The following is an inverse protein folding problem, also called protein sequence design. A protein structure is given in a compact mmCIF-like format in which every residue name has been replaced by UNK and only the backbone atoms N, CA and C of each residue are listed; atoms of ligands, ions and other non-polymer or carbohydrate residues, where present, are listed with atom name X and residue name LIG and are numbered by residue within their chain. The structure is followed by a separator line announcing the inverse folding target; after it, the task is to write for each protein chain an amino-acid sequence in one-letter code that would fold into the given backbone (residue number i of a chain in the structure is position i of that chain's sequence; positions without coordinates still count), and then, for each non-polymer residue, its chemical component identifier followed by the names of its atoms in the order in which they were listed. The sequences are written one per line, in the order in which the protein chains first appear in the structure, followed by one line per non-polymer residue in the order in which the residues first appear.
data_IF_381511792253
#
_entry.id   IF_381511792253
#
_cell.length_a   1.000
_cell.length_b   1.000
_cell.length_c   1.000
_cell.angle_alpha   90.00
_cell.angle_beta   90.00
_cell.angle_gamma   90.00
#
_symmetry.space_group_name_H-M   'P 1'
#
loop_
_entity.id
_entity.type
_entity.pdbx_description
1 polymer ?
#
# COMPACT_ATOMS: atom_id res chain seq x y z
N UNK A 1 -28.62 -3.39 34.23
CA UNK A 1 -27.91 -3.18 34.98
C UNK A 1 -26.29 -2.66 34.92
N UNK A 2 -25.57 -2.15 34.09
CA UNK A 2 -24.34 -1.88 34.81
C UNK A 2 -23.77 -0.80 33.66
N UNK A 3 -24.11 0.51 34.08
CA UNK A 3 -23.88 1.71 33.07
C UNK A 3 -22.16 2.44 33.58
N UNK A 4 -21.37 2.29 32.97
CA UNK A 4 -20.32 3.23 32.85
C UNK A 4 -19.75 3.84 31.66
N UNK A 5 -19.82 4.86 31.47
CA UNK A 5 -18.90 6.51 31.27
C UNK A 5 -18.30 6.23 29.88
N UNK A 6 -18.95 7.08 29.24
CA UNK A 6 -18.70 8.22 27.85
C UNK A 6 -18.21 9.36 28.82
N UNK A 7 -17.21 9.89 28.24
CA UNK A 7 -16.93 11.36 28.56
C UNK A 7 -15.90 11.84 29.48
N UNK A 8 -14.91 11.81 29.04
CA UNK A 8 -13.91 13.08 29.12
C UNK A 8 -12.61 13.22 28.39
N UNK A 9 -12.38 14.35 27.44
CA UNK A 9 -10.76 14.87 26.79
C UNK A 9 -11.36 15.53 25.63
N UNK A 10 -12.69 16.17 25.83
CA UNK A 10 -12.96 17.14 24.28
C UNK A 10 -12.55 18.78 24.24
N UNK A 11 -11.45 18.90 25.65
CA UNK A 11 -11.59 20.66 25.93
C UNK A 11 -10.45 21.08 25.53
N UNK A 12 -9.12 20.24 25.96
CA UNK A 12 -8.00 20.88 25.70
C UNK A 12 -7.35 21.13 23.97
N UNK A 13 -7.90 20.23 23.15
CA UNK A 13 -7.56 20.66 21.86
C UNK A 13 -8.21 21.52 20.73
N UNK A 14 -8.99 22.32 21.35
CA UNK A 14 -10.24 23.30 21.17
C UNK A 14 -9.07 24.42 20.69
N UNK A 15 -8.39 24.90 21.86
CA UNK A 15 -7.47 26.09 21.77
C UNK A 15 -6.24 26.18 21.03
N UNK A 16 -6.00 25.06 20.90
CA UNK A 16 -4.41 25.20 20.19
C UNK A 16 -4.83 24.47 18.68
N UNK A 17 -5.98 23.69 18.23
CA UNK A 17 -6.52 23.84 16.86
C UNK A 17 -7.21 24.97 16.57
N UNK A 18 -7.65 25.90 16.97
CA UNK A 18 -7.92 27.11 16.80
C UNK A 18 -6.76 28.06 16.44
N UNK A 19 -5.79 28.15 17.50
CA UNK A 19 -4.56 28.97 16.95
C UNK A 19 -3.84 28.46 16.47
N UNK A 20 -4.19 27.30 15.71
CA UNK A 20 -3.08 26.97 14.25
C UNK A 20 -4.07 26.73 13.00
N UNK A 21 -5.05 26.67 13.84
CA UNK A 21 -6.52 27.34 12.14
C UNK A 21 -5.97 28.53 11.72
N UNK A 22 -5.82 29.43 13.00
CA UNK A 22 -5.53 31.08 12.05
C UNK A 22 -4.33 31.66 11.55
N UNK A 23 -3.58 30.80 11.63
CA UNK A 23 -2.38 30.63 10.47
C UNK A 23 -2.55 29.92 9.15
N UNK A 24 -3.53 29.66 8.78
CA UNK A 24 -3.73 28.48 7.65
C UNK A 24 -5.20 29.46 7.48
N UNK A 25 -5.44 29.97 7.41
CA UNK A 25 -6.33 30.93 6.42
C UNK A 25 -6.22 32.08 5.51
N UNK A 26 -4.99 32.17 4.49
CA UNK A 26 -4.98 32.42 3.38
C UNK A 26 -4.79 31.39 2.09
N UNK A 27 -6.08 31.24 1.68
CA UNK A 27 -6.19 30.39 0.75
C UNK A 27 -4.92 30.39 -0.77
N UNK A 28 -3.96 30.07 -0.59
CA UNK A 28 -2.78 29.88 -1.80
C UNK A 28 -3.60 29.38 -3.29
N UNK A 29 -4.38 30.53 -3.74
CA UNK A 29 -4.32 30.82 -4.43
C UNK A 29 -3.24 31.68 -5.29
N UNK A 30 -1.91 31.12 -5.17
CA UNK A 30 -0.74 31.75 -5.31
C UNK A 30 0.30 31.34 -5.82
N UNK A 31 1.20 32.19 -6.35
CA UNK A 31 3.08 31.75 -6.78
C UNK A 31 3.56 30.69 -6.00
N UNK A 32 3.61 29.48 -5.85
CA UNK A 32 4.50 29.40 -4.82
C UNK A 32 6.35 29.41 -5.04
N UNK A 33 6.68 29.85 -5.86
CA UNK A 33 8.18 30.59 -6.06
C UNK A 33 8.56 30.69 -4.81
N UNK A 34 8.08 31.87 -3.98
CA UNK A 34 9.01 32.42 -2.88
C UNK A 34 9.18 31.19 -1.82
N UNK A 35 8.46 30.27 -1.82
CA UNK A 35 8.88 28.68 -0.89
C UNK A 35 9.76 28.47 -1.53
N UNK A 36 10.61 28.20 -2.17
CA UNK A 36 11.37 27.42 -3.45
C UNK A 36 12.50 28.06 -3.94
N UNK A 37 12.38 29.42 -3.22
CA UNK A 37 13.85 30.59 -3.72
C UNK A 37 14.67 30.18 -2.45
N UNK A 38 15.79 29.59 -2.96
CA UNK A 38 17.04 29.53 -2.31
C UNK A 38 18.19 29.34 -2.84
N UNK A 39 19.20 29.88 -1.73
CA UNK A 39 20.79 30.85 -2.08
C UNK A 39 21.28 29.30 -1.60
N UNK A 40 20.92 28.42 -0.85
CA UNK A 40 21.50 26.77 -0.84
C UNK A 40 22.02 26.23 -1.01
N UNK A 41 23.47 25.53 -1.03
CA UNK A 41 23.92 24.25 -2.09
C UNK A 41 23.75 23.19 -1.25
N UNK A 42 22.96 22.33 -1.51
CA UNK A 42 22.87 20.67 -1.09
C UNK A 42 24.00 20.18 -1.30
N UNK A 43 24.57 19.19 -0.24
CA UNK A 43 25.21 18.65 -0.31
C UNK A 43 25.67 17.00 -1.65
N UNK A 44 23.67 16.83 -1.80
CA UNK A 44 23.77 15.75 -2.63
C UNK A 44 22.50 15.72 -3.29
N UNK A 45 22.38 15.13 -4.49
CA UNK A 45 20.78 15.13 -5.15
C UNK A 45 19.85 14.74 -3.85
N UNK A 46 19.86 13.66 -3.11
CA UNK A 46 18.97 13.32 -2.73
C UNK A 46 18.16 14.32 -1.04
N UNK A 47 19.56 15.19 -0.70
CA UNK A 47 18.99 16.40 0.39
C UNK A 47 18.58 17.67 -0.37
N UNK A 48 18.63 17.20 -1.46
CA UNK A 48 17.83 18.84 -2.56
C UNK A 48 16.27 18.34 -2.52
N UNK A 49 16.37 17.07 -2.91
CA UNK A 49 14.96 16.24 -2.43
C UNK A 49 13.68 15.88 -1.09
N UNK A 50 15.01 15.85 -0.36
CA UNK A 50 14.45 15.85 0.83
C UNK A 50 13.88 16.94 1.18
N UNK A 51 15.06 18.20 0.98
CA UNK A 51 14.19 19.74 1.35
C UNK A 51 13.05 20.25 0.91
N UNK A 52 12.73 19.91 -0.65
CA UNK A 52 11.73 19.86 -1.18
C UNK A 52 10.65 19.28 -0.57
N UNK A 53 10.65 17.57 -0.57
CA UNK A 53 9.74 17.45 0.43
C UNK A 53 9.19 17.94 1.74
N UNK A 54 10.10 18.68 2.45
CA UNK A 54 9.15 19.08 3.54
C UNK A 54 8.78 20.11 3.65
N UNK A 55 9.07 21.21 2.57
CA UNK A 55 8.41 21.76 2.17
C UNK A 55 6.70 21.79 1.40
N UNK A 56 6.69 20.82 0.31
CA UNK A 56 5.80 20.49 -0.07
C UNK A 56 4.67 20.36 0.98
N UNK A 57 5.06 18.97 1.99
CA UNK A 57 4.51 18.24 2.84
C UNK A 57 3.55 19.72 3.44
N UNK A 58 4.21 20.70 3.99
CA UNK A 58 3.90 21.47 4.64
C UNK A 58 2.52 22.34 4.03
N UNK A 59 3.03 22.86 2.64
CA UNK A 59 1.75 23.12 1.70
C UNK A 59 0.57 22.84 1.21
N UNK A 60 0.95 21.22 1.42
CA UNK A 60 -0.50 19.91 0.94
C UNK A 60 -0.16 20.10 -0.33
N UNK A 61 0.89 19.28 -1.00
CA UNK A 61 0.95 18.83 -2.24
C UNK A 61 2.35 17.70 -2.35
N UNK A 62 2.21 16.80 -3.45
CA UNK A 62 2.85 15.84 -3.51
C UNK A 62 4.05 16.25 -4.54
N UNK A 63 5.27 15.99 -4.69
CA UNK A 63 6.00 16.50 -5.82
C UNK A 63 7.02 14.87 -6.37
N UNK A 64 7.00 14.61 -7.59
CA UNK A 64 7.66 13.25 -8.04
C UNK A 64 8.62 13.85 -8.87
N UNK A 65 9.41 13.11 -9.31
CA UNK A 65 10.39 13.05 -10.04
C UNK A 65 9.57 12.89 -11.09
N UNK A 66 9.80 14.01 -12.34
CA UNK A 66 9.33 13.93 -13.92
C UNK A 66 10.05 13.15 -14.38
N UNK A 67 11.46 13.57 -14.59
CA UNK A 67 12.55 13.19 -15.13
C UNK A 67 13.93 13.60 -14.25
N UNK A 68 14.93 12.50 -14.84
CA UNK A 68 16.08 12.60 -14.50
C UNK A 68 17.55 12.24 -14.93
N UNK A 69 18.26 12.98 -15.58
CA UNK A 69 19.43 12.21 -16.11
C UNK A 69 20.98 12.56 -15.52
N UNK A 70 22.33 11.95 -15.40
CA UNK A 70 23.21 11.61 -15.06
C UNK A 70 24.25 11.52 -16.36
N UNK A 71 25.21 12.86 -16.47
CA UNK A 71 26.22 12.79 -17.43
C UNK A 71 27.45 11.67 -17.51
N UNK A 72 26.91 11.40 -18.70
CA UNK A 72 28.17 9.72 -19.37
C UNK A 72 29.07 10.06 -19.97
N UNK A 73 29.48 11.31 -20.22
CA UNK A 73 30.17 11.68 -21.12
C UNK A 73 30.40 12.26 -22.35
N UNK A 74 28.64 11.69 -22.94
CA UNK A 74 28.21 11.99 -24.26
C UNK A 74 27.73 13.48 -24.24
N UNK A 75 28.37 14.00 -25.37
CA UNK A 75 27.95 15.18 -25.78
C UNK A 75 26.75 15.73 -25.82
N UNK A 76 26.10 16.36 -24.80
CA UNK A 76 24.61 16.94 -25.09
C UNK A 76 23.80 16.59 -23.50
N UNK A 77 24.48 15.73 -22.88
CA UNK A 77 23.67 15.09 -21.49
C UNK A 77 24.00 15.86 -20.36
N UNK A 78 23.09 16.09 -19.56
CA UNK A 78 23.62 17.15 -18.50
C UNK A 78 23.61 16.33 -17.29
N UNK A 79 23.78 16.36 -16.12
CA UNK A 79 23.29 15.40 -14.83
C UNK A 79 22.18 16.97 -13.78
N UNK A 80 20.54 16.70 -14.39
CA UNK A 80 20.15 16.78 -13.44
C UNK A 80 18.62 15.94 -13.17
N UNK A 81 17.44 16.69 -12.26
CA UNK A 81 16.67 16.25 -11.82
C UNK A 81 15.41 17.07 -12.09
N UNK A 82 14.57 16.74 -12.74
CA UNK A 82 13.08 17.63 -12.64
C UNK A 82 12.29 17.10 -11.47
N UNK A 83 11.43 17.78 -10.86
CA UNK A 83 10.71 17.55 -10.24
C UNK A 83 9.53 18.30 -10.25
N UNK A 84 8.06 17.96 -10.15
CA UNK A 84 7.09 18.69 -10.30
C UNK A 84 5.74 17.95 -9.98
N UNK A 85 4.81 18.68 -9.56
CA UNK A 85 3.26 18.02 -8.95
C UNK A 85 2.74 16.53 -9.47
N UNK A 86 2.36 15.98 -8.45
CA UNK A 86 2.01 14.76 -8.47
C UNK A 86 0.25 14.59 -9.38
N UNK A 87 -0.07 15.68 -9.91
CA UNK A 87 -0.73 15.82 -10.43
C UNK A 87 -0.74 16.83 -12.25
N UNK A 88 0.61 16.97 -12.41
CA UNK A 88 1.27 17.19 -13.52
C UNK A 88 1.40 16.25 -14.80
N UNK A 89 1.52 16.46 -15.96
CA UNK A 89 1.06 15.72 -17.03
C UNK A 89 -0.03 15.05 -17.68
N UNK A 90 -0.22 14.36 -18.96
CA UNK A 90 -1.32 13.99 -19.04
C UNK A 90 -1.56 12.33 -18.66
N UNK A 91 -2.68 12.20 -18.12
CA UNK A 91 -3.08 10.23 -18.56
C UNK A 91 -2.45 9.78 -19.44
N UNK A 92 -1.74 9.21 -19.66
CA UNK A 92 -1.68 8.40 -20.93
C UNK A 92 -2.04 6.53 -20.43
N UNK A 93 -3.59 6.65 -21.22
CA UNK A 93 -3.91 4.99 -21.14
C UNK A 93 -2.67 4.00 -21.67
N UNK A 94 -2.64 2.71 -20.50
CA UNK A 94 -1.98 1.71 -20.99
C UNK A 94 -2.20 0.71 -22.25
N UNK A 95 -3.82 0.79 -22.49
CA UNK A 95 -4.66 0.50 -23.60
C UNK A 95 -5.12 1.46 -24.21
N UNK A 96 -5.25 1.73 -25.39
CA UNK A 96 -5.85 2.49 -25.87
C UNK A 96 -7.23 2.22 -26.21
N UNK A 97 -8.22 0.94 -26.11
CA UNK A 97 -9.18 0.82 -26.35
C UNK A 97 -9.72 0.26 -25.31
N UNK A 98 -9.35 0.49 -23.58
CA UNK A 98 -10.37 0.51 -22.90
C UNK A 98 -10.59 1.97 -22.32
N UNK A 99 -12.10 1.81 -22.18
CA UNK A 99 -12.92 3.20 -21.83
C UNK A 99 -12.32 2.73 -20.66
N UNK A 100 -12.24 4.31 -19.61
CA UNK A 100 -11.77 4.64 -18.18
C UNK A 100 -12.47 4.59 -17.76
N UNK A 101 -12.53 3.58 -17.12
CA UNK A 101 -13.72 3.62 -15.73
C UNK A 101 -13.72 4.56 -14.74
N UNK A 102 -13.02 5.48 -14.45
CA UNK A 102 -13.01 6.41 -13.54
C UNK A 102 -11.91 7.63 -14.08
N UNK A 103 -12.26 8.92 -13.42
CA UNK A 103 -11.47 9.86 -13.44
C UNK A 103 -10.12 10.24 -13.04
N UNK A 104 -9.53 11.13 -13.97
CA UNK A 104 -8.18 10.80 -14.07
C UNK A 104 -7.70 11.92 -13.06
N UNK A 105 -6.55 11.85 -12.13
CA UNK A 105 -5.91 12.42 -11.13
C UNK A 105 -5.07 14.06 -11.64
N UNK A 106 -4.77 13.99 -12.75
CA UNK A 106 -3.50 14.07 -13.69
C UNK A 106 -4.62 15.15 -14.62
N UNK A 107 -4.00 16.46 -14.17
CA UNK A 107 -4.59 17.86 -14.71
C UNK A 107 -3.58 18.98 -15.68
N UNK A 108 -2.44 18.35 -15.84
CA UNK A 108 -1.35 19.06 -16.53
C UNK A 108 -0.79 20.42 -15.48
N UNK A 109 -0.85 19.93 -14.40
CA UNK A 109 -0.33 21.27 -13.35
C UNK A 109 0.84 21.65 -13.90
N UNK A 110 1.51 22.49 -13.96
CA UNK A 110 2.80 23.76 -14.36
C UNK A 110 3.62 23.55 -13.68
N UNK A 111 3.36 22.93 -12.23
CA UNK A 111 4.17 23.31 -11.02
C UNK A 111 5.77 22.60 -11.64
N UNK A 112 6.80 23.06 -11.50
CA UNK A 112 8.22 22.11 -12.14
C UNK A 112 9.29 22.88 -11.35
N UNK A 113 10.52 22.08 -10.28
CA UNK A 113 11.35 22.40 -9.90
C UNK A 113 12.85 21.43 -11.01
N UNK A 114 13.60 22.31 -10.68
CA UNK A 114 15.29 21.65 -11.13
C UNK A 114 16.21 21.98 -10.44
N UNK A 115 16.45 20.72 -9.87
CA UNK A 115 17.91 20.43 -9.27
C UNK A 115 19.40 19.94 -10.13
N UNK A 116 20.16 20.67 -10.40
CA UNK A 116 21.52 20.67 -10.75
C UNK A 116 22.53 20.57 -10.46
N UNK A 117 23.53 20.13 -10.41
CA UNK A 117 24.86 20.49 -9.80
C UNK A 117 25.28 21.99 -9.96
N UNK A 118 25.56 22.34 -8.58
CA UNK A 118 26.44 23.64 -8.68
C UNK A 118 27.70 23.37 -9.68
N UNK A 119 27.86 24.64 -10.27
CA UNK A 119 29.34 24.63 -11.12
C UNK A 119 30.76 24.07 -10.67
N UNK A 120 31.32 23.92 -9.72
CA UNK A 120 32.56 23.21 -9.61
C UNK A 120 31.95 21.83 -9.10
N UNK A 121 31.03 21.54 -9.34
CA UNK A 121 30.49 20.05 -8.85
C UNK A 121 30.43 19.08 -7.47
N UNK A 122 30.94 20.04 -6.44
CA UNK A 122 30.45 20.47 -5.19
C UNK A 122 29.00 21.14 -4.98
N UNK A 123 28.31 19.77 -4.92
CA UNK A 123 26.80 19.99 -4.07
C UNK A 123 25.79 20.32 -5.50
N UNK A 124 24.83 20.55 -5.38
CA UNK A 124 23.47 20.85 -5.63
C UNK A 124 22.80 22.16 -5.78
N UNK A 125 21.95 22.69 -6.50
CA UNK A 125 21.29 23.63 -6.46
C UNK A 125 19.76 23.66 -7.00
N UNK A 126 18.83 24.15 -6.36
CA UNK A 126 17.71 24.52 -7.01
C UNK A 126 17.28 25.79 -7.83
N UNK A 127 16.54 25.42 -9.06
CA UNK A 127 15.73 25.85 -9.69
C UNK A 127 14.78 26.05 -10.03
N UNK A 128 13.78 27.29 -9.86
CA UNK A 128 12.07 27.17 -9.64
C UNK A 128 12.16 27.50 -11.01
N UNK A 129 10.91 26.25 -12.10
CA UNK A 129 10.68 26.59 -13.30
C UNK A 129 9.58 27.19 -13.76
N UNK A 130 8.50 26.97 -12.51
CA UNK A 130 7.29 27.67 -12.39
C UNK A 130 6.68 27.16 -10.84
N UNK A 131 6.12 28.34 -10.16
CA UNK A 131 5.93 27.80 -9.17
C UNK A 131 4.03 27.90 -8.76
N UNK A 132 3.44 27.74 -9.86
CA UNK A 132 2.07 27.94 -10.32
C UNK A 132 1.06 26.36 -10.20
N UNK A 133 0.20 26.43 -9.28
CA UNK A 133 -0.54 25.04 -9.56
C UNK A 133 -2.07 25.72 -10.43
N UNK A 134 -2.57 24.92 -11.19
CA UNK A 134 -3.79 24.71 -11.87
C UNK A 134 -4.62 24.03 -10.61
N UNK A 135 -5.04 24.06 -9.53
CA UNK A 135 -5.41 23.10 -8.68
C UNK A 135 -5.62 23.68 -7.59
N UNK A 136 -6.43 23.11 -6.64
CA UNK A 136 -6.22 23.00 -4.64
C UNK A 136 -5.34 22.64 -4.68
N UNK A 137 -4.68 23.06 -3.40
CA UNK A 137 -3.59 22.08 -2.49
C UNK A 137 -4.58 21.33 -1.93
N UNK A 138 -3.63 20.17 -1.22
CA UNK A 138 -4.62 19.75 -0.14
C UNK A 138 -4.40 19.38 1.38
N UNK A 139 -5.42 19.92 2.03
CA UNK A 139 -5.12 20.02 3.40
C UNK A 139 -4.72 18.92 4.22
N UNK A 140 -4.82 17.32 3.70
CA UNK A 140 -3.97 16.28 4.15
C UNK A 140 -3.40 15.49 2.73
N UNK A 141 -2.61 14.92 3.04
CA UNK A 141 -1.90 14.22 1.81
C UNK A 141 -2.33 12.32 2.03
N UNK A 142 -3.41 12.51 2.78
CA UNK A 142 -3.96 11.29 3.13
C UNK A 142 -4.94 11.14 1.88
N UNK A 143 -4.62 9.45 1.18
CA UNK A 143 -5.24 8.94 -0.11
C UNK A 143 -4.35 9.45 -1.49
N UNK A 144 -3.37 10.25 -1.02
CA UNK A 144 -2.28 10.39 -2.23
C UNK A 144 -1.34 9.34 -2.48
N UNK A 145 -1.52 9.02 -3.68
CA UNK A 145 -0.81 7.73 -3.68
C UNK A 145 0.55 7.74 -3.55
N UNK A 146 0.99 8.38 -3.88
CA UNK A 146 2.85 8.61 -3.94
C UNK A 146 3.16 8.89 -2.55
N UNK A 147 2.22 10.00 -1.83
CA UNK A 147 2.67 10.27 -0.72
C UNK A 147 2.01 9.02 0.74
N UNK A 148 1.17 8.43 0.30
CA UNK A 148 1.11 6.84 1.24
C UNK A 148 1.92 5.79 0.80
N UNK A 149 2.63 5.88 -0.40
CA UNK A 149 3.70 4.58 -0.62
C UNK A 149 4.57 4.40 0.55
N UNK A 150 4.82 3.41 0.96
CA UNK A 150 6.14 2.56 2.02
C UNK A 150 7.41 2.81 1.28
N UNK A 151 8.22 3.56 2.01
CA UNK A 151 9.46 3.58 1.78
C UNK A 151 10.20 1.47 2.14
N UNK A 152 11.43 1.83 2.22
CA UNK A 152 12.11 0.39 2.34
C UNK A 152 11.96 -0.05 3.79
N UNK A 153 12.05 0.70 4.95
CA UNK A 153 12.04 0.90 6.41
C UNK A 153 10.69 0.58 6.52
N UNK A 154 9.85 1.05 6.16
CA UNK A 154 8.35 0.64 6.33
C UNK A 154 8.18 -0.96 5.58
N UNK A 155 8.56 -1.21 4.63
CA UNK A 155 8.49 -1.80 3.96
C UNK A 155 8.64 -3.20 4.61
N UNK A 156 9.84 -3.00 5.31
CA UNK A 156 10.55 -3.94 6.02
C UNK A 156 9.90 -4.29 7.39
N UNK A 157 9.33 -3.64 7.51
CA UNK A 157 8.21 -3.62 9.46
C UNK A 157 7.06 -4.81 8.30
N UNK A 158 6.62 -3.96 7.26
CA UNK A 158 5.39 -5.05 6.89
C UNK A 158 5.36 -5.95 6.33
N UNK A 159 6.70 -6.59 6.08
CA UNK A 159 7.12 -7.72 5.94
C UNK A 159 7.56 -8.76 6.70
N UNK A 160 7.70 -8.30 7.97
CA UNK A 160 8.31 -8.70 8.86
C UNK A 160 6.68 -9.00 9.97
N UNK A 161 5.60 -8.33 10.09
CA UNK A 161 4.82 -8.46 10.88
C UNK A 161 3.98 -9.28 9.71
N UNK A 162 3.85 -9.31 8.32
CA UNK A 162 3.27 -10.07 7.48
C UNK A 162 3.66 -11.93 7.73
N UNK A 163 4.51 -12.23 7.88
CA UNK A 163 5.29 -13.55 8.42
C UNK A 163 4.82 -14.21 9.78
N UNK A 164 4.58 -13.04 10.75
CA UNK A 164 4.09 -13.38 11.98
C UNK A 164 2.41 -13.40 12.61
N UNK A 165 1.96 -13.07 10.63
CA UNK A 165 0.37 -13.53 10.53
C UNK A 165 -0.36 -11.69 11.61
N UNK A 166 0.39 -10.96 11.82
CA UNK A 166 -0.51 -9.46 12.24
C UNK A 166 -1.21 -9.02 11.32
N UNK A 167 -2.28 -8.58 11.83
CA UNK A 167 -3.72 -8.10 10.44
C UNK A 167 -3.42 -6.97 9.98
N UNK A 168 -3.40 -6.32 8.85
CA UNK A 168 -3.38 -5.16 8.19
C UNK A 168 -3.61 -3.78 9.03
N UNK A 169 -4.44 -4.04 9.81
CA UNK A 169 -5.05 -2.68 10.35
C UNK A 169 -3.79 -2.65 11.60
N UNK A 170 -3.44 -3.40 12.69
CA UNK A 170 -2.31 -3.48 12.99
C UNK A 170 -1.37 -3.37 12.88
N UNK A 171 -1.07 -3.64 11.34
CA UNK A 171 1.08 -3.18 10.67
C UNK A 171 0.50 -1.75 10.06
N UNK A 172 -0.71 -1.57 9.68
CA UNK A 172 -1.06 0.37 9.87
C UNK A 172 -0.73 1.41 11.05
N UNK A 173 -1.62 0.66 11.84
CA UNK A 173 -1.04 1.50 13.29
C UNK A 173 0.30 1.90 13.84
N UNK A 174 1.05 0.34 13.26
CA UNK A 174 2.55 0.76 13.70
C UNK A 174 3.49 1.26 12.71
N UNK A 175 2.92 1.35 11.53
CA UNK A 175 3.72 2.35 10.49
C UNK A 175 3.24 4.00 11.44
N UNK A 176 2.32 4.16 11.53
CA UNK A 176 2.20 5.79 12.05
C UNK A 176 2.54 5.79 13.36
N UNK A 177 2.57 5.11 14.28
CA UNK A 177 2.97 4.79 15.49
C UNK A 177 4.80 5.14 15.05
N UNK A 178 5.35 4.54 14.58
CA UNK A 178 7.17 4.79 14.08
C UNK A 178 6.95 6.16 13.00
N UNK A 179 6.04 6.79 12.73
CA UNK A 179 6.17 7.93 12.09
C UNK A 179 4.88 8.60 11.83
N UNK A 180 4.71 9.87 12.44
CA UNK A 180 3.47 10.85 12.62
C UNK A 180 2.89 11.47 11.22
N UNK A 181 4.04 11.25 10.52
CA UNK A 181 4.13 12.06 9.09
C UNK A 181 3.53 10.47 8.40
N UNK A 182 3.53 9.52 8.52
CA UNK A 182 2.62 8.79 7.60
C UNK A 182 1.32 8.85 7.27
N UNK A 183 1.30 9.10 6.16
CA UNK A 183 -0.14 9.43 5.38
C UNK A 183 -0.62 7.83 4.71
N UNK A 184 -0.29 6.61 4.40
CA UNK A 184 -0.40 5.39 3.97
C UNK A 184 -1.76 5.43 5.02
N UNK A 185 -2.68 4.64 4.00
CA UNK A 185 -4.20 4.52 4.04
C UNK A 185 -3.88 2.38 4.17
N UNK A 186 -5.04 2.20 4.69
CA UNK A 186 -5.45 0.28 4.70
C UNK A 186 -5.25 0.01 3.59
N UNK A 187 -5.99 0.40 2.55
CA UNK A 187 -5.95 0.11 1.23
C UNK A 187 -4.32 0.04 0.67
N UNK A 188 -3.38 0.75 0.63
CA UNK A 188 -2.00 0.54 0.63
C UNK A 188 -1.15 -0.38 1.04
N UNK A 189 -1.60 -0.45 2.54
CA UNK A 189 -1.25 -1.50 3.42
C UNK A 189 -1.79 -3.31 2.48
N UNK A 190 -2.85 -3.26 2.32
CA UNK A 190 -3.17 -4.31 1.44
C UNK A 190 -2.52 -5.02 -0.18
N UNK A 191 -2.41 -3.84 -0.22
CA UNK A 191 -2.09 -4.07 -1.58
C UNK A 191 -0.47 -4.41 -1.97
N UNK A 192 0.06 -3.53 -0.56
CA UNK A 192 1.35 -3.99 -0.71
C UNK A 192 1.48 -5.43 -0.06
N UNK A 193 1.15 -5.87 1.02
CA UNK A 193 0.73 -7.09 1.70
C UNK A 193 0.37 -8.24 0.40
N UNK A 194 -0.38 -7.72 -0.37
CA UNK A 194 -1.08 -9.03 -1.47
C UNK A 194 0.85 -8.81 -2.38
N UNK A 195 1.07 -7.74 -2.80
CA UNK A 195 1.74 -7.92 -3.76
C UNK A 195 3.19 -8.35 -3.12
N UNK A 196 3.61 -8.34 -2.09
CA UNK A 196 4.46 -9.43 -0.70
C UNK A 196 4.29 -11.20 -0.96
N UNK A 197 3.03 -11.35 -1.09
CA UNK A 197 2.77 -12.67 -0.42
C UNK A 197 2.88 -13.06 -2.04
N UNK A 198 2.43 -12.96 -2.99
CA UNK A 198 2.47 -12.74 -4.61
C UNK A 198 3.67 -13.02 -5.01
N UNK A 199 4.68 -12.10 -4.73
CA UNK A 199 6.66 -12.24 -5.12
C UNK A 199 7.10 -13.90 -4.19
N UNK A 200 6.31 -14.18 -3.28
CA UNK A 200 6.66 -15.50 -2.45
C UNK A 200 6.03 -16.80 -3.19
N UNK A 201 5.12 -16.44 -4.13
CA UNK A 201 4.26 -17.48 -4.69
C UNK A 201 5.17 -17.75 -6.32
N UNK A 202 5.68 -17.01 -6.65
CA UNK A 202 6.36 -17.04 -7.74
C UNK A 202 5.40 -16.94 -9.04
N UNK A 203 5.54 -17.99 -10.14
CA UNK A 203 4.66 -18.21 -11.11
C UNK A 203 3.05 -18.80 -10.82
N UNK A 204 3.12 -19.70 -9.77
CA UNK A 204 2.28 -20.50 -9.42
C UNK A 204 0.91 -19.37 -8.78
N UNK A 205 -0.31 -20.34 -9.39
CA UNK A 205 -1.49 -19.77 -9.14
C UNK A 205 -1.86 -19.82 -7.79
N UNK A 206 -2.55 -19.24 -6.92
CA UNK A 206 -3.03 -19.59 -5.46
C UNK A 206 -3.37 -21.32 -5.27
N UNK A 207 -4.28 -21.64 -6.16
CA UNK A 207 -4.44 -22.88 -6.05
C UNK A 207 -3.36 -23.70 -6.07
N UNK A 208 -2.42 -23.37 -7.15
CA UNK A 208 -0.90 -24.21 -7.28
C UNK A 208 -0.16 -24.31 -5.86
N UNK A 209 -0.07 -23.02 -5.06
CA UNK A 209 0.56 -22.67 -4.33
C UNK A 209 0.12 -23.42 -2.80
N UNK A 210 -1.53 -23.99 -2.62
CA UNK A 210 -1.85 -24.36 -1.80
C UNK A 210 -2.08 -25.87 -1.59
N UNK A 211 -2.01 -26.50 -2.82
CA UNK A 211 -1.62 -27.81 -3.15
C UNK A 211 -0.47 -28.01 -2.75
N UNK A 212 0.65 -27.17 -3.12
CA UNK A 212 2.15 -27.47 -2.15
C UNK A 212 2.26 -27.29 -1.36
N UNK A 213 1.55 -26.20 -0.30
CA UNK A 213 1.35 -26.13 1.30
C UNK A 213 0.65 -27.22 1.93
N UNK A 214 -0.22 -28.05 1.17
CA UNK A 214 -1.15 -29.58 1.78
C UNK A 214 -0.16 -30.77 1.55
N UNK A 215 0.87 -30.72 0.26
CA UNK A 215 1.43 -31.54 0.46
C UNK A 215 2.87 -31.83 1.37
N UNK A 216 3.54 -30.55 1.46
CA UNK A 216 4.86 -30.08 2.10
C UNK A 216 4.41 -30.43 3.64
N UNK A 217 3.36 -29.90 4.62
CA UNK A 217 2.54 -29.84 5.56
C UNK A 217 2.25 -31.23 6.13
N UNK A 218 1.98 -32.24 4.82
CA UNK A 218 1.23 -33.65 5.00
C UNK A 218 -0.20 -33.42 5.20
N UNK A 219 -0.76 -33.03 4.86
CA UNK A 219 -2.41 -32.91 4.36
C UNK A 219 -2.94 -33.86 3.98
N UNK A 220 -3.75 -34.57 4.24
CA UNK A 220 -4.61 -35.67 3.75
C UNK A 220 -5.23 -34.39 2.91
N UNK A 221 -5.48 -34.69 1.19
CA UNK A 221 -5.82 -33.82 0.17
C UNK A 221 -6.33 -35.02 -0.78
N UNK A 222 -7.57 -34.64 -1.34
CA UNK A 222 -8.05 -34.76 -2.95
C UNK A 222 -8.77 -33.87 -3.48
N UNK A 223 -8.49 -33.61 -4.41
CA UNK A 223 -9.15 -33.07 -5.84
C UNK A 223 -9.79 -33.63 -6.76
N UNK A 224 -10.68 -32.63 -7.33
CA UNK A 224 -10.94 -33.72 -8.79
C UNK A 224 -10.95 -31.97 -10.11
N UNK A 225 -10.69 -32.56 -10.97
CA UNK A 225 -10.85 -31.23 -12.22
C UNK A 225 -12.16 -31.79 -12.56
N UNK A 226 -12.82 -30.47 -13.74
CA UNK A 226 -13.73 -30.50 -14.64
C UNK A 226 -13.35 -31.28 -15.54
N UNK A 227 -14.40 -31.89 -15.75
CA UNK A 227 -14.79 -32.77 -17.29
C UNK A 227 -13.66 -32.20 -18.38
N UNK A 228 -12.75 -33.28 -18.99
CA UNK A 228 -12.14 -32.07 -20.03
C UNK A 228 -11.02 -30.87 -20.22
N UNK A 229 -10.64 -30.74 -18.41
CA UNK A 229 -9.88 -29.31 -17.96
C UNK A 229 -8.88 -29.65 -16.63
N UNK A 230 -7.80 -28.75 -16.90
CA UNK A 230 -6.58 -29.07 -16.02
C UNK A 230 -7.42 -28.04 -14.53
N UNK A 231 -8.22 -27.37 -14.83
CA UNK A 231 -9.22 -26.68 -13.97
C UNK A 231 -9.72 -27.69 -12.98
N UNK A 232 -9.32 -27.60 -11.24
CA UNK A 232 -9.67 -28.01 -10.25
C UNK A 232 -11.45 -27.60 -9.76
N UNK A 233 -12.44 -28.15 -10.10
CA UNK A 233 -13.71 -28.01 -9.90
C UNK A 233 -13.65 -28.01 -8.29
N UNK A 234 -13.22 -28.96 -7.20
CA UNK A 234 -13.26 -29.80 -5.50
C UNK A 234 -11.99 -29.66 -5.34
N UNK A 235 -12.03 -29.54 -4.13
CA UNK A 235 -10.65 -29.37 -3.70
C UNK A 235 -11.17 -29.50 -1.79
N UNK A 236 -10.78 -31.03 -1.67
CA UNK A 236 -11.08 -31.41 -0.10
C UNK A 236 -9.81 -31.88 0.78
N UNK A 237 -9.79 -31.24 1.79
CA UNK A 237 -8.73 -31.16 2.62
C UNK A 237 -8.51 -31.52 3.92
N UNK A 238 -7.75 -32.20 4.99
CA UNK A 238 -8.05 -32.09 6.57
C UNK A 238 -6.67 -32.51 6.96
N UNK A 239 -6.24 -32.05 8.59
CA UNK A 239 -5.23 -32.14 8.82
C UNK A 239 -5.05 -33.57 9.15
N UNK A 240 -3.86 -34.49 9.31
CA UNK A 240 -3.86 -35.52 9.66
C UNK A 240 -4.02 -36.05 11.42
N UNK A 241 -3.63 -35.32 12.22
CA UNK A 241 -4.61 -35.47 13.60
C UNK A 241 -6.27 -35.47 14.09
N UNK A 242 -6.40 -34.58 12.53
CA UNK A 242 -7.90 -34.48 12.90
C UNK A 242 -8.99 -35.52 12.43
N UNK A 243 -8.12 -36.46 11.71
CA UNK A 243 -8.31 -37.42 11.03
C UNK A 243 -8.90 -38.38 12.43
N UNK A 244 -7.69 -38.61 13.04
CA UNK A 244 -7.12 -39.32 14.33
C UNK A 244 -8.75 -38.72 15.10
N UNK A 245 -8.58 -37.67 15.69
CA UNK A 245 -9.92 -37.09 16.49
C UNK A 245 -10.87 -37.62 16.03
N UNK A 246 -11.29 -37.64 15.05
CA UNK A 246 -12.78 -38.33 14.33
C UNK A 246 -12.77 -39.67 14.76
N UNK A 247 -11.93 -40.64 14.26
CA UNK A 247 -11.44 -42.24 14.20
C UNK A 247 -12.01 -42.38 15.88
N UNK A 248 -11.41 -41.46 16.84
CA UNK A 248 -11.51 -41.46 18.41
C UNK A 248 -12.78 -41.13 18.74
N UNK A 249 -13.63 -40.32 18.66
CA UNK A 249 -14.40 -39.80 18.61
C UNK A 249 -15.93 -39.56 17.74
N UNK A 250 -16.24 -40.12 17.58
CA UNK A 250 -17.64 -40.43 16.83
C UNK A 250 -18.60 -39.51 16.99
N UNK A 251 -18.49 -38.40 17.53
CA UNK A 251 -19.56 -37.14 17.79
C UNK A 251 -18.77 -35.96 16.68
N UNK A 252 -19.86 -35.88 15.52
CA UNK A 252 -19.06 -34.87 14.47
C UNK A 252 -20.29 -33.09 14.87
N UNK A 253 -19.08 -32.87 15.49
CA UNK A 253 -19.59 -31.34 15.54
C UNK A 253 -20.00 -30.64 14.03
N UNK A 254 -20.61 -29.85 13.37
CA UNK A 254 -20.92 -29.48 11.97
C UNK A 254 -21.59 -28.14 12.24
N UNK A 255 -19.93 -27.17 12.19
CA UNK A 255 -20.08 -25.78 11.82
C UNK A 255 -20.06 -25.14 11.57
N UNK A 256 -21.37 -24.66 10.54
CA UNK A 256 -21.81 -23.93 9.07
C UNK A 256 -20.99 -22.45 9.24
N UNK A 257 -19.37 -22.79 8.61
CA UNK A 257 -18.67 -22.14 8.08
C UNK A 257 -19.42 -21.25 6.40
N UNK A 258 -20.22 -20.81 6.59
CA UNK A 258 -20.39 -19.83 5.40
C UNK A 258 -20.02 -18.54 5.54
N UNK A 259 -19.37 -18.69 5.44
CA UNK A 259 -18.65 -17.14 4.85
C UNK A 259 -18.75 -16.80 3.63
N UNK A 260 -19.87 -15.79 3.51
CA UNK A 260 -20.40 -15.13 2.28
C UNK A 260 -19.22 -13.97 1.97
N UNK A 261 -18.25 -14.31 1.40
CA UNK A 261 -17.49 -13.70 0.58
C UNK A 261 -16.45 -14.84 -0.07
N UNK A 262 -16.49 -15.15 -1.03
CA UNK A 262 -15.71 -15.85 -2.62
C UNK A 262 -14.38 -15.34 -2.66
N UNK A 263 -13.20 -14.35 -1.62
CA UNK A 263 -11.93 -14.21 -1.93
C UNK A 263 -11.43 -14.97 -1.03
N UNK A 264 -10.38 -15.75 -1.72
CA UNK A 264 -9.65 -16.99 -1.42
C UNK A 264 -8.41 -16.28 -0.46
N UNK A 265 -8.95 -16.01 1.07
CA UNK A 265 -7.68 -15.32 1.58
C UNK A 265 -7.26 -16.75 2.39
N UNK A 266 -6.11 -17.65 2.31
CA UNK A 266 -5.80 -18.39 2.87
C UNK A 266 -5.04 -18.33 4.79
N UNK A 267 -5.58 -17.09 4.88
CA UNK A 267 -5.26 -16.96 6.40
C UNK A 267 -6.25 -17.14 7.42
N UNK A 268 -7.60 -16.87 7.08
CA UNK A 268 -8.64 -16.76 8.23
C UNK A 268 -8.91 -17.87 8.71
N UNK A 269 -8.84 -19.36 7.43
CA UNK A 269 -8.89 -20.70 8.07
C UNK A 269 -8.26 -21.52 9.28
N UNK A 270 -7.02 -20.46 9.43
CA UNK A 270 -6.06 -21.35 10.73
C UNK A 270 -7.03 -21.10 12.47
N UNK A 271 -7.83 -19.89 12.49
CA UNK A 271 -8.21 -19.83 13.76
C UNK A 271 -9.60 -20.39 14.14
N UNK A 272 -10.09 -20.74 12.79
CA UNK A 272 -11.30 -21.65 12.82
C UNK A 272 -11.48 -23.14 12.66
N UNK A 273 -10.19 -23.19 12.43
CA UNK A 273 -9.43 -25.14 11.72
C UNK A 273 -9.37 -25.59 13.20
N UNK A 274 -9.41 -24.99 14.64
CA UNK A 274 -9.35 -25.41 15.99
C UNK A 274 -10.65 -26.64 16.17
N UNK A 275 -12.08 -25.91 15.54
CA UNK A 275 -12.89 -26.93 15.26
C UNK A 275 -13.57 -26.59 14.37
N UNK A 276 -13.62 -27.90 12.88
CA UNK A 276 -14.55 -27.90 12.00
C UNK A 276 -14.43 -28.95 11.27
N UNK A 277 -15.09 -30.23 11.18
CA UNK A 277 -15.08 -31.10 10.09
C UNK A 277 -15.97 -30.91 9.51
N UNK A 278 -15.50 -30.95 8.19
CA UNK A 278 -16.72 -30.86 7.04
C UNK A 278 -16.68 -32.60 6.62
N UNK A 279 -18.12 -32.83 6.51
CA UNK A 279 -18.55 -34.32 5.99
C UNK A 279 -18.39 -34.39 4.15
N UNK A 280 -18.15 -35.23 3.70
CA UNK A 280 -19.08 -35.62 2.22
C UNK A 280 -18.77 -36.88 2.17
N UNK A 281 -20.73 -37.76 2.06
CA UNK A 281 -21.08 -39.33 2.20
C UNK A 281 -20.04 -40.20 1.52
N UNK A 282 -19.86 -41.26 2.11
CA UNK A 282 -19.45 -42.85 1.79
C UNK A 282 -21.66 -43.10 0.64
N UNK A 283 -21.37 -42.91 -0.07
CA UNK A 283 -21.85 -44.25 -0.77
C UNK A 283 -21.29 -44.66 -2.11
N UNK A 284 -21.15 -45.69 -1.86
CA UNK A 284 -20.75 -46.77 -2.93
C UNK A 284 -19.69 -47.76 -2.57
N UNK A 285 -19.60 -48.75 -1.95
CA UNK A 285 -18.95 -49.71 -1.26
C UNK A 285 -20.27 -51.12 -0.89
N UNK A 286 -20.65 -51.49 -2.17
CA UNK A 286 -21.48 -52.32 -1.56
C UNK A 286 -21.70 -53.29 -2.96
N UNK A 287 -20.35 -54.12 -3.27
CA UNK A 287 -20.47 -55.26 -3.75
C UNK A 287 -18.69 -55.38 -4.03
#
# INVERSE_FOLDING_TARGET
MDEYCYGMDFEINSSRLSEFSSFINEGVEGDLTNHFTTNEIFSSRENLIEWVRGIVYNLGFVVVTIRSDKATGQPGRKTFVLLGCERGGKYRKYKPDQPSTYGTRKCECPFQLRGKPYCNGDGWILQVICGYHNHDLAETLVGHPYAGRLNSTEQAVLVDMTKTQVTSANILLTLKQNNDHNVTTIKQVYTARYTYKRSLRGSRTELQQLMMMLDRDKYIHWSRCAEDSEVVSDLFWTHPNAVKLLNAFNVVLLMDSTYKTNILHPTRCNKYARAAYSHCCCSQCST
#
